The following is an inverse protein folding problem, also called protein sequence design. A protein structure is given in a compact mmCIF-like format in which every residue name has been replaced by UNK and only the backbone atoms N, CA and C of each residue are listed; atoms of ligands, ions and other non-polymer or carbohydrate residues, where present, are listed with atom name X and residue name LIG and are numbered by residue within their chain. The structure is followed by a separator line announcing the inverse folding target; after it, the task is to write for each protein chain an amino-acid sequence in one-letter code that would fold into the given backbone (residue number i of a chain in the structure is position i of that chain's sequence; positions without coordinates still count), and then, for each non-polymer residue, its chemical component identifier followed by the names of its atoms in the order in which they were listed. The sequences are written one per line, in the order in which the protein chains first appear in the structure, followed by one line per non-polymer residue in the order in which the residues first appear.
data_IF_974714814933
#
_entry.id   IF_974714814933
#
_cell.length_a   1.000
_cell.length_b   1.000
_cell.length_c   1.000
_cell.angle_alpha   90.00
_cell.angle_beta   90.00
_cell.angle_gamma   90.00
#
_symmetry.space_group_name_H-M   'P 1'
#
loop_
_entity.id
_entity.type
_entity.pdbx_description
1 polymer ?
#
# COMPACT_ATOMS: atom_id res chain seq x y z
N UNK A 1 -7.11 15.10 -21.42
CA UNK A 1 -7.07 14.84 -20.94
C UNK A 1 -8.25 14.72 -20.24
N UNK A 2 -8.63 13.97 -20.46
CA UNK A 2 -8.82 14.56 -19.72
C UNK A 2 -10.08 14.03 -19.05
N UNK A 3 -10.49 14.34 -18.90
CA UNK A 3 -11.60 13.71 -18.87
C UNK A 3 -12.11 12.95 -18.06
N UNK A 4 -12.13 12.69 -17.24
CA UNK A 4 -11.70 12.73 -16.76
C UNK A 4 -12.63 12.36 -15.82
N UNK A 5 -13.34 12.11 -15.60
CA UNK A 5 -14.41 12.76 -14.34
C UNK A 5 -14.85 11.99 -13.24
N UNK A 6 -15.35 10.89 -12.98
CA UNK A 6 -15.67 9.96 -11.99
C UNK A 6 -14.34 9.10 -11.76
N UNK A 7 -14.44 9.14 -10.46
CA UNK A 7 -12.83 8.98 -9.22
C UNK A 7 -11.55 9.83 -9.87
N UNK A 8 -11.76 10.96 -9.61
CA UNK A 8 -10.79 11.90 -9.66
C UNK A 8 -9.48 11.49 -9.17
N UNK A 9 -9.20 10.98 -8.02
CA UNK A 9 -8.12 10.99 -7.60
C UNK A 9 -7.44 10.35 -8.33
N UNK A 10 -8.14 8.37 -9.09
CA UNK A 10 -7.79 7.48 -9.54
C UNK A 10 -7.21 8.07 -11.06
N UNK A 11 -7.74 8.95 -11.44
CA UNK A 11 -7.84 9.19 -12.72
C UNK A 11 -6.29 10.04 -12.53
N UNK A 12 -6.38 10.73 -11.66
CA UNK A 12 -5.31 11.97 -11.25
C UNK A 12 -4.22 11.59 -11.40
N UNK A 13 -4.20 10.21 -10.53
CA UNK A 13 -2.23 9.46 -10.18
C UNK A 13 -2.46 8.76 -11.57
N UNK A 14 -3.33 8.21 -12.25
CA UNK A 14 -2.80 7.59 -13.55
C UNK A 14 -2.60 8.51 -14.19
N UNK A 15 -3.22 9.64 -14.25
CA UNK A 15 -2.40 10.73 -16.02
C UNK A 15 -1.04 11.15 -15.44
N UNK A 16 -0.69 11.62 -14.44
CA UNK A 16 -0.05 12.23 -13.51
C UNK A 16 1.31 11.02 -13.77
N UNK A 17 0.88 9.79 -13.75
CA UNK A 17 2.17 8.85 -13.93
C UNK A 17 2.34 8.54 -15.70
N UNK A 18 1.13 8.73 -16.36
CA UNK A 18 1.58 8.54 -17.39
C UNK A 18 2.09 9.61 -18.21
N UNK A 19 2.56 10.87 -17.46
CA UNK A 19 3.13 11.76 -18.07
C UNK A 19 4.64 11.96 -18.05
N UNK A 20 4.76 11.10 -16.63
CA UNK A 20 5.91 11.12 -16.52
C UNK A 20 6.92 10.28 -17.39
N UNK A 21 8.39 10.95 -17.40
CA UNK A 21 9.10 10.01 -18.27
C UNK A 21 9.82 9.23 -18.05
N UNK A 22 9.62 8.86 -16.41
CA UNK A 22 10.67 8.16 -15.18
C UNK A 22 9.78 6.70 -15.50
N UNK A 23 10.24 5.78 -15.62
CA UNK A 23 9.00 4.66 -15.14
C UNK A 23 9.24 4.16 -13.89
N UNK A 24 8.54 3.94 -13.26
CA UNK A 24 9.05 2.94 -11.77
C UNK A 24 9.03 1.02 -11.96
N UNK A 25 10.13 0.96 -11.57
CA UNK A 25 10.71 -0.37 -11.41
C UNK A 25 11.01 -1.21 -10.69
N UNK A 26 10.65 -0.23 -9.26
CA UNK A 26 10.49 -0.75 -8.01
C UNK A 26 11.99 -1.48 -7.90
N UNK A 27 12.86 -1.60 -8.73
CA UNK A 27 13.65 -1.43 -7.64
C UNK A 27 14.93 -1.12 -6.41
N UNK A 28 15.17 -1.38 -5.84
CA UNK A 28 15.58 -0.94 -3.70
C UNK A 28 14.10 -0.79 -3.39
N UNK A 29 12.74 -1.35 -4.53
CA UNK A 29 12.07 -0.82 -3.30
C UNK A 29 11.38 -1.51 -2.28
N UNK A 30 12.21 -2.86 -2.19
CA UNK A 30 12.34 -3.44 -0.54
C UNK A 30 12.37 -2.74 0.39
N UNK A 31 13.71 -1.80 0.37
CA UNK A 31 14.30 -1.51 1.87
C UNK A 31 13.15 -0.23 1.98
N UNK A 32 12.57 0.64 0.81
CA UNK A 32 11.68 1.85 1.51
C UNK A 32 10.52 1.01 1.46
N UNK A 33 9.95 -0.08 1.05
CA UNK A 33 8.89 -0.25 2.04
C UNK A 33 8.91 -1.23 3.17
N UNK A 34 9.99 -2.13 3.66
CA UNK A 34 10.32 -2.40 4.43
C UNK A 34 10.27 -1.39 5.66
N UNK A 35 10.61 -0.06 5.36
CA UNK A 35 10.84 0.67 6.23
C UNK A 35 9.66 1.90 6.43
N UNK A 36 8.88 1.64 5.64
CA UNK A 36 8.09 2.21 5.63
C UNK A 36 6.53 1.67 6.70
N UNK A 37 7.00 0.22 6.18
CA UNK A 37 6.33 -0.65 7.10
C UNK A 37 6.80 -0.53 8.74
N UNK A 38 7.81 -0.28 9.16
CA UNK A 38 8.09 -0.43 10.37
C UNK A 38 8.20 1.12 10.74
N UNK A 39 7.91 2.00 10.02
CA UNK A 39 7.30 3.39 10.46
C UNK A 39 6.01 3.57 10.66
N UNK A 40 4.82 2.47 9.93
CA UNK A 40 3.75 2.28 10.39
C UNK A 40 3.18 2.00 11.91
N UNK A 41 4.47 0.80 12.20
CA UNK A 41 4.19 -0.24 13.25
C UNK A 41 4.66 0.88 14.35
N UNK A 42 5.44 1.91 14.01
CA UNK A 42 6.16 2.98 15.31
C UNK A 42 4.64 3.55 15.03
N UNK A 43 4.33 4.55 14.12
CA UNK A 43 2.91 5.08 14.14
C UNK A 43 1.70 4.57 15.18
N UNK A 44 1.62 3.57 14.69
CA UNK A 44 0.73 2.78 15.11
C UNK A 44 0.30 2.59 17.12
N UNK A 45 1.92 2.46 16.95
CA UNK A 45 2.39 2.43 18.60
C UNK A 45 1.98 3.23 19.54
N UNK A 46 2.46 4.64 18.77
CA UNK A 46 2.52 5.96 19.48
C UNK A 46 1.95 7.09 19.10
N UNK A 47 1.05 7.01 18.12
CA UNK A 47 -0.02 8.02 17.52
C UNK A 47 0.85 8.97 16.84
N UNK A 48 2.03 9.14 16.86
CA UNK A 48 2.89 10.37 16.10
C UNK A 48 4.04 9.63 15.09
N UNK A 49 4.31 10.65 14.26
CA UNK A 49 5.53 10.10 13.64
C UNK A 49 7.02 11.31 13.87
N UNK A 50 8.29 9.81 13.95
CA UNK A 50 9.53 10.53 14.52
C UNK A 50 9.86 11.23 13.05
N UNK A 51 11.04 11.85 13.59
CA UNK A 51 12.01 13.19 12.29
C UNK A 51 12.85 11.86 11.17
N UNK A 52 12.97 10.66 11.72
CA UNK A 52 13.72 9.92 10.84
C UNK A 52 12.37 9.37 9.97
N UNK A 53 11.42 8.96 10.63
CA UNK A 53 10.58 8.40 9.75
C UNK A 53 9.89 9.45 8.54
N UNK A 54 9.32 10.83 9.45
CA UNK A 54 9.37 11.98 8.01
C UNK A 54 10.23 12.18 7.11
N UNK A 55 11.61 11.69 7.13
CA UNK A 55 12.47 12.07 6.45
C UNK A 55 12.17 10.72 5.50
N UNK A 56 12.04 9.36 5.52
CA UNK A 56 11.80 8.46 4.82
C UNK A 56 10.76 9.03 4.24
N UNK A 57 9.60 9.18 4.80
CA UNK A 57 8.39 9.43 3.77
C UNK A 57 9.10 10.67 2.74
N UNK A 58 9.47 11.76 2.96
CA UNK A 58 10.18 12.23 2.18
C UNK A 58 10.91 12.05 1.50
N UNK A 59 11.78 11.50 1.21
CA UNK A 59 12.53 10.63 0.60
C UNK A 59 11.98 9.93 -0.58
N UNK A 60 10.97 8.97 -0.30
CA UNK A 60 9.68 8.25 -1.09
C UNK A 60 9.20 9.30 -1.67
N UNK A 61 8.50 10.16 -1.31
CA UNK A 61 7.85 11.47 -1.99
C UNK A 61 8.87 11.81 -3.21
N UNK A 62 9.92 11.84 -2.83
CA UNK A 62 10.55 12.95 -4.03
C UNK A 62 11.00 11.74 -5.12
N UNK A 63 11.43 10.61 -4.73
CA UNK A 63 11.58 9.50 -5.77
C UNK A 63 10.95 8.95 -6.42
N UNK A 64 9.50 8.93 -6.07
CA UNK A 64 8.32 7.76 -6.21
C UNK A 64 6.88 8.86 -6.51
N UNK A 65 6.50 9.51 -6.05
CA UNK A 65 5.45 10.01 -6.24
C UNK A 65 4.75 10.74 -7.44
N UNK A 66 6.15 11.05 -8.33
CA UNK A 66 5.42 11.30 -10.10
C UNK A 66 6.18 9.77 -11.10
N UNK A 67 6.02 8.83 -10.63
CA UNK A 67 6.82 7.78 -11.48
C UNK A 67 5.56 7.48 -12.26
N UNK A 68 5.66 6.73 -13.33
CA UNK A 68 4.79 5.95 -14.16
C UNK A 68 4.98 4.45 -14.00
N UNK A 69 3.47 4.24 -14.15
CA UNK A 69 3.43 2.79 -13.84
C UNK A 69 2.88 2.03 -14.92
N UNK A 70 3.26 1.18 -15.25
CA UNK A 70 3.17 0.85 -16.85
C UNK A 70 1.92 -0.42 -16.72
N UNK A 71 2.07 -1.35 -15.84
CA UNK A 71 1.51 -2.06 -15.73
C UNK A 71 0.58 -2.39 -14.50
N UNK A 72 -0.82 -3.09 -14.36
CA UNK A 72 -1.41 -3.13 -13.29
C UNK A 72 -0.33 -3.80 -11.69
N UNK A 73 0.50 -4.50 -12.19
CA UNK A 73 1.36 -5.00 -11.11
C UNK A 73 2.20 -3.98 -10.79
N UNK A 74 2.31 -2.96 -11.38
CA UNK A 74 3.27 -1.91 -10.97
C UNK A 74 2.75 -0.81 -10.37
N UNK A 75 1.23 -0.51 -10.61
CA UNK A 75 0.17 0.11 -10.16
C UNK A 75 0.37 -0.04 -8.63
N UNK A 76 -0.01 -1.35 -8.50
CA UNK A 76 -0.55 -1.85 -7.01
C UNK A 76 0.67 -1.38 -6.00
N UNK A 77 2.51 -2.22 -6.67
CA UNK A 77 3.18 -1.84 -6.13
C UNK A 77 3.61 -0.20 -5.58
N UNK A 78 3.25 0.89 -6.50
CA UNK A 78 3.62 2.09 -6.63
C UNK A 78 2.62 2.46 -5.36
N UNK A 79 0.94 2.56 -5.21
CA UNK A 79 0.34 2.72 -4.66
C UNK A 79 0.17 2.07 -2.92
N UNK A 80 0.76 0.96 -3.31
CA UNK A 80 1.28 0.29 -1.64
C UNK A 80 2.35 1.17 -1.05
N UNK A 81 3.10 1.61 -2.31
CA UNK A 81 4.33 2.31 -1.02
C UNK A 81 4.08 3.53 -0.98
N UNK A 82 3.26 4.51 -1.66
CA UNK A 82 2.55 6.00 -1.30
C UNK A 82 1.94 6.02 -0.72
N UNK A 83 0.73 4.89 -0.31
CA UNK A 83 0.06 5.21 0.20
C UNK A 83 0.12 5.37 2.13
N UNK A 84 0.99 4.43 2.58
CA UNK A 84 1.30 4.39 3.99
C UNK A 84 2.48 5.94 4.05
N UNK A 85 2.98 5.67 2.68
CA UNK A 85 3.93 7.42 2.68
C UNK A 85 3.27 9.12 3.46
N UNK A 86 2.00 8.91 2.47
CA UNK A 86 1.22 9.93 2.78
C UNK A 86 0.56 9.71 3.87
N UNK A 87 0.37 8.95 4.63
CA UNK A 87 -0.22 8.50 6.15
C UNK A 87 1.02 8.83 6.83
N UNK A 88 2.32 8.82 6.88
CA UNK A 88 3.53 9.40 7.69
C UNK A 88 3.39 10.83 7.61
N UNK A 89 3.63 11.22 6.39
CA UNK A 89 4.04 12.64 5.69
C UNK A 89 2.61 13.56 6.82
N UNK A 90 1.23 13.32 6.69
CA UNK A 90 0.43 13.86 7.53
C UNK A 90 -0.61 14.84 6.18
N UNK A 91 -0.36 14.21 4.62
CA UNK A 91 -0.88 14.80 3.70
C UNK A 91 -2.50 14.20 3.40
N UNK A 92 -3.15 14.39 3.81
CA UNK A 92 -4.58 13.61 4.15
C UNK A 92 -5.29 13.70 2.22
N UNK A 93 -5.15 15.24 1.93
CA UNK A 93 -5.31 15.48 1.11
C UNK A 93 -4.86 14.24 -0.30
N UNK A 94 -3.48 13.90 -0.14
CA UNK A 94 -3.14 13.45 -0.89
C UNK A 94 -3.57 11.61 -0.80
N UNK A 95 -3.59 11.60 0.39
CA UNK A 95 -3.97 9.82 0.91
C UNK A 95 -5.45 9.73 0.59
N UNK A 96 -6.26 10.74 0.55
CA UNK A 96 -7.48 10.38 0.56
C UNK A 96 -7.68 10.15 -1.24
N UNK A 97 -7.12 11.20 -2.03
CA UNK A 97 -6.58 10.68 -3.36
C UNK A 97 -6.39 9.42 -3.86
N UNK A 98 -5.40 8.73 -3.05
CA UNK A 98 -5.06 7.63 -3.12
C UNK A 98 -5.50 6.27 -3.02
N UNK A 99 -6.54 6.30 -2.00
CA UNK A 99 -7.50 5.84 -1.07
C UNK A 99 -8.77 5.25 -2.47
N UNK A 100 -8.86 6.65 -3.12
CA UNK A 100 -9.68 6.17 -3.99
C UNK A 100 -9.57 5.72 -5.09
N UNK A 101 -8.46 5.93 -5.57
CA UNK A 101 -7.38 5.07 -6.61
C UNK A 101 -7.47 3.60 -6.31
N UNK A 102 -6.96 3.54 -4.83
CA UNK A 102 -6.92 1.99 -5.02
C UNK A 102 -7.91 1.52 -4.89
N UNK A 103 -9.12 2.00 -4.27
CA UNK A 103 -10.83 1.41 -4.50
C UNK A 103 -10.75 1.06 -5.37
N UNK A 104 -10.66 2.30 -6.87
CA UNK A 104 -11.07 1.56 -8.12
C UNK A 104 -9.85 0.12 -8.95
N UNK A 105 -9.13 0.29 -8.45
CA UNK A 105 -7.88 -0.80 -8.84
C UNK A 105 -8.84 -1.88 -8.25
N UNK A 106 -9.61 -2.12 -7.04
CA UNK A 106 -9.97 -3.43 -6.42
C UNK A 106 -10.67 -4.51 -7.63
N UNK A 107 -11.77 -3.57 -8.09
CA UNK A 107 -12.31 -4.80 -9.69
C UNK A 107 -12.04 -5.24 -10.39
N UNK A 108 -10.73 -4.21 -10.75
CA UNK A 108 -10.05 -3.90 -12.35
C UNK A 108 -8.58 -5.02 -11.90
N UNK A 109 -8.06 -5.31 -10.61
CA UNK A 109 -6.88 -5.91 -10.80
C UNK A 109 -7.66 -7.39 -9.90
N UNK A 110 -6.87 -8.28 -10.89
CA UNK A 110 -7.52 -9.89 -10.55
C UNK A 110 -6.51 -10.34 -10.17
N UNK A 111 -5.16 -10.36 -10.41
CA UNK A 111 -4.03 -11.37 -9.69
C UNK A 111 -3.76 -11.18 -8.39
N UNK A 112 -4.19 -12.22 -7.90
CA UNK A 112 -4.32 -12.23 -6.17
C UNK A 112 -3.61 -11.69 -5.27
N UNK A 113 -1.69 -12.11 -5.68
CA UNK A 113 -0.67 -11.14 -5.17
C UNK A 113 -1.31 -9.65 -5.58
N UNK A 114 -1.64 -9.21 -6.34
CA UNK A 114 -1.32 -7.54 -6.54
C UNK A 114 -2.97 -7.21 -5.56
N UNK A 115 -3.89 -7.85 -6.11
CA UNK A 115 -4.63 -7.61 -5.18
C UNK A 115 -4.83 -7.92 -3.57
N UNK A 116 -3.88 -8.74 -3.22
CA UNK A 116 -3.93 -8.58 -1.76
C UNK A 116 -2.69 -7.58 -1.11
N UNK A 117 -1.84 -7.21 -1.91
CA UNK A 117 -1.09 -5.94 -1.41
C UNK A 117 -1.83 -4.64 -1.20
N UNK A 118 -3.19 -4.35 -2.22
CA UNK A 118 -3.88 -3.08 -2.04
C UNK A 118 -4.49 -3.63 -0.94
N UNK A 119 -5.17 -4.44 -0.12
CA UNK A 119 -6.11 -5.06 0.74
C UNK A 119 -5.02 -5.00 1.68
N UNK A 120 -4.32 -5.28 2.39
CA UNK A 120 -3.19 -5.62 3.09
C UNK A 120 -2.71 -3.90 3.62
N UNK A 121 -2.26 -3.22 2.28
CA UNK A 121 -1.97 -1.66 2.33
C UNK A 121 -2.89 -0.85 3.15
N UNK A 122 -4.29 -1.38 2.31
CA UNK A 122 -5.36 -0.44 2.37
C UNK A 122 -6.14 -0.90 3.81
N UNK A 123 -5.76 -1.73 4.52
CA UNK A 123 -6.32 -2.31 5.88
C UNK A 123 -4.80 -1.57 6.57
N UNK A 124 -4.17 -1.61 6.57
CA UNK A 124 -3.10 -1.34 6.99
C UNK A 124 -3.21 0.28 7.51
N UNK A 125 -3.33 0.49 6.59
CA UNK A 125 -3.74 2.27 6.81
C UNK A 125 -4.82 3.11 6.91
N UNK A 126 -5.90 2.15 7.40
CA UNK A 126 -7.12 3.12 7.67
C UNK A 126 -8.15 2.19 8.64
N UNK A 127 -6.88 0.70 8.91
CA UNK A 127 -7.60 0.18 10.08
C UNK A 127 -9.47 -0.23 9.54
N UNK A 128 -9.71 -0.48 8.22
CA UNK A 128 -11.07 -0.65 8.01
C UNK A 128 -11.25 -2.40 7.88
N UNK A 129 -12.84 -2.40 8.78
CA UNK A 129 -12.89 -3.94 8.71
C UNK A 129 -12.95 -4.97 7.31
N UNK A 130 -14.01 -4.07 6.46
CA UNK A 130 -13.77 -4.66 5.08
C UNK A 130 -12.62 -4.92 4.71
N UNK A 131 -11.67 -4.36 4.72
CA UNK A 131 -10.42 -4.45 4.42
C UNK A 131 -9.59 -5.38 4.81
N UNK A 132 -9.63 -5.44 6.06
CA UNK A 132 -8.85 -6.92 6.57
C UNK A 132 -9.61 -8.06 6.17
N UNK A 133 -10.99 -8.18 6.17
CA UNK A 133 -11.48 -9.60 5.80
C UNK A 133 -11.43 -9.84 4.75
N UNK A 134 -11.20 -8.88 3.47
CA UNK A 134 -10.97 -9.37 2.53
C UNK A 134 -9.72 -9.90 2.15
N UNK A 135 -9.04 -9.37 2.92
CA UNK A 135 -7.03 -9.59 2.57
C UNK A 135 -6.68 -10.71 3.45
N UNK A 136 -7.48 -11.24 4.29
CA UNK A 136 -7.49 -12.64 4.68
C UNK A 136 -7.61 -13.63 4.17
N UNK A 137 -9.44 -13.45 3.30
CA UNK A 137 -9.74 -14.27 2.83
C UNK A 137 -8.77 -14.72 1.64
N UNK A 138 -7.61 -13.81 0.85
CA UNK A 138 -6.84 -13.81 0.46
C UNK A 138 -5.47 -14.47 0.62
N UNK A 139 -5.05 -14.55 1.99
CA UNK A 139 -3.95 -14.60 2.24
C UNK A 139 -3.90 -15.83 3.03
N UNK A 140 -5.13 -16.14 3.85
CA UNK A 140 -4.90 -16.97 4.56
C UNK A 140 -4.53 -18.54 4.33
N UNK A 141 -5.08 -19.01 2.59
CA UNK A 141 -4.71 -19.85 2.74
C UNK A 141 -3.40 -20.28 1.86
N UNK A 142 -2.67 -18.87 1.86
CA UNK A 142 -1.36 -19.14 1.60
C UNK A 142 -0.64 -19.73 2.55
N UNK A 143 -1.14 -19.97 4.04
CA UNK A 143 -0.33 -20.26 4.70
C UNK A 143 0.15 -21.81 5.25
N UNK A 144 -0.93 -22.61 4.25
CA UNK A 144 -0.63 -24.00 4.34
C UNK A 144 0.16 -24.32 3.19
N UNK A 145 0.89 -23.40 2.41
CA UNK A 145 1.48 -23.76 1.08
C UNK A 145 3.14 -24.32 1.85
N UNK A 146 3.33 -25.24 1.45
CA UNK A 146 4.50 -25.75 1.74
C UNK A 146 5.69 -25.01 1.60
N UNK A 147 5.90 -23.95 0.25
CA UNK A 147 6.95 -23.85 -0.10
C UNK A 147 6.66 -22.12 -0.75
N UNK A 148 6.08 -21.59 0.27
CA UNK A 148 5.15 -20.05 -0.42
C UNK A 148 6.40 -19.55 -0.98
N UNK A 149 6.54 -18.67 -2.17
CA UNK A 149 6.82 -17.74 -2.42
C UNK A 149 7.30 -16.79 -1.49
N UNK A 150 8.20 -15.63 -1.96
CA UNK A 150 9.05 -13.94 -0.86
C UNK A 150 7.79 -13.10 -0.68
N UNK A 151 7.33 -13.00 -1.59
CA UNK A 151 6.21 -12.17 -2.27
C UNK A 151 4.76 -12.55 -1.30
N UNK A 152 4.56 -13.35 -1.16
CA UNK A 152 3.63 -14.07 -0.21
C UNK A 152 4.15 -14.26 1.30
N UNK A 153 5.13 -14.71 1.80
CA UNK A 153 5.67 -14.42 2.72
C UNK A 153 5.09 -12.99 3.60
N UNK A 154 5.74 -12.07 2.59
CA UNK A 154 5.77 -10.90 3.17
C UNK A 154 4.60 -10.10 3.38
N UNK A 155 3.63 -10.51 2.72
CA UNK A 155 2.27 -10.47 2.59
C UNK A 155 1.80 -11.01 4.17
N UNK A 156 1.89 -12.37 4.42
CA UNK A 156 1.18 -13.24 5.41
C UNK A 156 2.01 -12.56 6.61
N UNK A 157 2.81 -11.88 6.51
CA UNK A 157 4.03 -11.30 7.49
C UNK A 157 2.93 -9.71 8.19
N UNK A 158 3.03 -8.99 6.97
CA UNK A 158 2.19 -7.81 7.17
C UNK A 158 1.23 -7.69 7.54
N UNK A 159 0.30 -9.03 7.15
CA UNK A 159 -0.86 -8.82 7.29
C UNK A 159 -1.09 -8.79 8.99
N UNK A 160 -0.17 -10.18 9.61
CA UNK A 160 -0.39 -10.23 10.95
C UNK A 160 0.57 -8.94 11.64
N UNK A 161 1.22 -8.73 11.39
CA UNK A 161 1.94 -7.42 11.99
C UNK A 161 0.65 -6.04 12.34
N UNK A 162 -0.10 -5.95 11.47
CA UNK A 162 -1.16 -5.23 11.14
C UNK A 162 -2.21 -5.80 11.92
N UNK A 163 -2.49 -6.72 12.11
CA UNK A 163 -3.50 -7.12 12.94
C UNK A 163 -3.02 -7.12 14.53
N UNK A 164 -2.01 -6.91 14.27
CA UNK A 164 -1.15 -6.87 15.85
C UNK A 164 -1.53 -5.85 16.38
N UNK A 165 -1.00 -4.40 15.42
CA UNK A 165 -0.29 -3.54 15.83
C UNK A 165 -2.53 -2.57 15.90
N UNK A 166 -3.10 -3.00 15.46
CA UNK A 166 -4.59 -2.13 15.17
C UNK A 166 -5.61 -3.00 16.12
N UNK A 167 -4.80 -4.24 17.05
CA UNK A 167 -5.53 -4.82 17.93
C UNK A 167 -6.60 -6.29 17.69
N UNK A 168 -6.33 -6.34 16.90
CA UNK A 168 -6.97 -7.52 15.83
C UNK A 168 -6.55 -8.85 15.66
N UNK A 169 -5.77 -9.02 16.77
CA UNK A 169 -5.08 -10.55 16.72
C UNK A 169 -6.28 -11.51 17.33
N UNK A 170 -5.65 -12.45 16.41
CA UNK A 170 -6.82 -13.61 16.57
C UNK A 170 -6.56 -14.39 17.52
N UNK A 171 -7.74 -14.44 18.67
CA UNK A 171 -7.31 -15.37 19.92
C UNK A 171 -7.13 -16.48 19.98
N UNK A 172 -7.57 -17.05 19.02
CA UNK A 172 -7.81 -18.86 18.71
C UNK A 172 -5.79 -18.90 18.03
N UNK A 173 -5.78 -17.95 17.50
CA UNK A 173 -4.50 -18.31 16.66
C UNK A 173 -3.04 -18.46 17.41
#
# INVERSE_FOLDING_TARGET
MGTLVRGEGEYELIELNAKSKHVYTHLDNDRLSEGLHEALGRYHASGSVCEEDRRLAGEVLRGYASLRAETDVMRCKLCALLLPTYKLSGDEEAFVRLHDTMRGLLPVVKAPQSRALLLVTLYGCTDNALYRRMAHELVDPWQVDPSPKKSKLSLIRRLGDYDRWLGHESVDS
#
